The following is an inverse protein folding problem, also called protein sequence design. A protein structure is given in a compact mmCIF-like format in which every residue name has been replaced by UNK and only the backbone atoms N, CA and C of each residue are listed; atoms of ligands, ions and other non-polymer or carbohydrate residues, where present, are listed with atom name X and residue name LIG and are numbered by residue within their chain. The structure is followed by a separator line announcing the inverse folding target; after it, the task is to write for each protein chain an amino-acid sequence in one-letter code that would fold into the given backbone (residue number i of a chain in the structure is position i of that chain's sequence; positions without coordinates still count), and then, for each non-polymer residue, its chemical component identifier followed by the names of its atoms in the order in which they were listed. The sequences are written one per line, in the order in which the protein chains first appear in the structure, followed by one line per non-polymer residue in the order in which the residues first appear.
data_IF_040711503840
#
_entry.id   IF_040711503840
#
_cell.length_a   1.000
_cell.length_b   1.000
_cell.length_c   1.000
_cell.angle_alpha   90.00
_cell.angle_beta   90.00
_cell.angle_gamma   90.00
#
_symmetry.space_group_name_H-M   'P 1'
#
loop_
_entity.id
_entity.type
_entity.pdbx_description
1 polymer ?
#
# COMPACT_ATOMS: atom_id res chain seq x y z
N UNK A 1 -40.40 -47.48 -32.76
CA UNK A 1 -40.94 -46.27 -33.94
C UNK A 1 -40.88 -45.06 -33.21
N UNK A 2 -40.20 -44.43 -34.33
CA UNK A 2 -39.15 -42.62 -34.37
C UNK A 2 -40.47 -41.88 -34.51
N UNK A 3 -40.90 -40.93 -33.63
CA UNK A 3 -41.65 -39.87 -33.60
C UNK A 3 -40.66 -38.87 -33.61
N UNK A 4 -41.06 -37.43 -34.63
CA UNK A 4 -40.38 -36.34 -34.44
C UNK A 4 -40.44 -35.61 -33.82
N UNK A 5 -39.58 -34.59 -32.89
CA UNK A 5 -40.16 -33.94 -31.81
C UNK A 5 -38.91 -32.70 -32.27
N UNK A 6 -38.09 -32.77 -32.42
CA UNK A 6 -37.12 -31.77 -33.40
C UNK A 6 -37.64 -30.67 -34.39
N UNK A 7 -38.90 -30.60 -34.65
CA UNK A 7 -39.32 -29.22 -35.87
C UNK A 7 -39.91 -28.15 -35.30
N UNK A 8 -39.77 -27.98 -33.99
CA UNK A 8 -40.77 -26.92 -32.98
C UNK A 8 -39.51 -25.67 -32.48
N UNK A 9 -38.26 -26.48 -32.26
CA UNK A 9 -37.34 -25.34 -31.92
C UNK A 9 -36.85 -24.68 -32.87
N UNK A 10 -36.70 -24.70 -34.15
CA UNK A 10 -36.23 -24.16 -34.79
C UNK A 10 -37.10 -22.63 -35.44
N UNK A 11 -38.10 -22.33 -34.77
CA UNK A 11 -39.32 -20.69 -35.56
C UNK A 11 -39.15 -20.00 -34.47
N UNK A 12 -38.19 -19.98 -33.11
CA UNK A 12 -38.51 -18.82 -32.22
C UNK A 12 -37.09 -18.38 -32.13
N UNK A 13 -36.08 -18.28 -33.20
CA UNK A 13 -34.76 -17.99 -33.46
C UNK A 13 -34.84 -16.26 -33.90
N UNK A 14 -35.28 -16.05 -34.60
CA UNK A 14 -35.79 -15.08 -35.92
C UNK A 14 -36.03 -13.89 -35.53
N UNK A 15 -36.56 -13.45 -33.91
CA UNK A 15 -37.06 -11.91 -33.67
C UNK A 15 -36.18 -11.57 -32.65
N UNK A 16 -34.90 -11.59 -32.25
CA UNK A 16 -34.23 -10.40 -31.67
C UNK A 16 -33.48 -9.41 -32.64
N UNK A 17 -34.13 -8.58 -33.18
CA UNK A 17 -33.39 -7.30 -33.65
C UNK A 17 -33.40 -6.68 -31.97
N UNK A 18 -32.16 -6.65 -31.90
CA UNK A 18 -31.70 -5.23 -31.07
C UNK A 18 -32.10 -3.85 -30.96
N UNK A 19 -32.74 -3.52 -29.98
CA UNK A 19 -32.99 -2.22 -29.52
C UNK A 19 -31.97 -2.63 -28.38
N UNK A 20 -30.77 -2.10 -28.37
CA UNK A 20 -29.35 -1.77 -27.48
C UNK A 20 -29.82 -0.55 -26.85
N UNK A 21 -30.64 -0.56 -26.31
CA UNK A 21 -31.04 0.33 -25.28
C UNK A 21 -30.59 0.48 -23.90
N UNK A 22 -29.54 1.07 -23.98
CA UNK A 22 -28.40 1.48 -22.59
C UNK A 22 -28.90 1.86 -21.45
N UNK A 23 -29.48 0.86 -20.90
CA UNK A 23 -30.56 0.70 -19.68
C UNK A 23 -29.40 1.25 -18.66
N UNK A 24 -29.72 2.81 -18.32
CA UNK A 24 -28.94 3.22 -16.98
C UNK A 24 -29.61 2.18 -15.91
N UNK A 25 -28.05 1.65 -15.21
CA UNK A 25 -27.89 1.35 -14.46
C UNK A 25 -28.55 1.95 -13.44
N UNK A 26 -29.24 2.32 -12.62
CA UNK A 26 -29.47 2.71 -11.11
C UNK A 26 -28.85 3.07 -10.09
N UNK A 27 -27.84 1.64 -10.16
CA UNK A 27 -26.82 1.32 -9.04
C UNK A 27 -25.40 2.02 -9.61
N UNK A 28 -24.78 2.99 -10.49
CA UNK A 28 -24.07 3.44 -10.95
C UNK A 28 -23.70 4.76 -10.20
N UNK A 29 -23.00 4.25 -9.10
CA UNK A 29 -22.93 5.78 -8.36
C UNK A 29 -22.68 6.83 -9.26
N UNK A 30 -23.18 7.81 -9.24
CA UNK A 30 -23.16 9.22 -10.01
C UNK A 30 -21.62 9.96 -9.45
N UNK A 31 -20.81 9.52 -10.72
CA UNK A 31 -19.40 10.19 -10.89
C UNK A 31 -19.29 11.52 -10.77
N UNK A 32 -18.99 11.87 -9.41
CA UNK A 32 -19.35 13.36 -9.08
C UNK A 32 -17.70 14.21 -9.81
N UNK A 33 -18.14 14.75 -10.56
CA UNK A 33 -16.97 15.58 -10.76
C UNK A 33 -16.93 17.09 -10.89
N UNK A 34 -16.02 17.11 -10.11
CA UNK A 34 -15.17 18.87 -9.50
C UNK A 34 -14.71 19.55 -10.22
N UNK A 35 -15.26 20.54 -10.99
CA UNK A 35 -14.92 21.61 -11.68
C UNK A 35 -14.04 22.85 -10.90
N UNK A 36 -13.14 23.22 -11.03
CA UNK A 36 -11.83 23.99 -10.62
C UNK A 36 -11.73 25.07 -11.59
N UNK A 37 -12.17 26.47 -10.82
CA UNK A 37 -11.29 27.87 -11.72
C UNK A 37 -9.37 27.16 -11.69
N UNK A 38 -8.89 27.99 -12.30
CA UNK A 38 -7.13 28.13 -12.46
C UNK A 38 -6.82 28.51 -10.74
N UNK A 39 -7.74 29.41 -10.13
CA UNK A 39 -7.22 29.98 -8.41
C UNK A 39 -7.62 28.70 -7.97
N UNK A 40 -8.69 27.59 -8.32
CA UNK A 40 -8.89 26.64 -6.86
C UNK A 40 -7.91 25.67 -7.30
N UNK A 41 -7.21 25.40 -8.25
CA UNK A 41 -6.23 24.25 -9.03
C UNK A 41 -4.81 24.82 -8.08
N UNK A 42 -4.42 25.90 -8.21
CA UNK A 42 -3.40 26.58 -7.30
C UNK A 42 -3.43 26.68 -5.90
N UNK A 43 -4.67 27.22 -5.62
CA UNK A 43 -4.76 27.27 -3.85
C UNK A 43 -4.61 25.70 -3.23
N UNK A 44 -5.12 24.91 -3.76
CA UNK A 44 -5.31 22.94 -3.57
C UNK A 44 -4.07 22.39 -3.95
N UNK A 45 -3.16 23.15 -4.80
CA UNK A 45 -2.21 22.97 -5.19
C UNK A 45 -2.06 21.51 -5.76
N UNK A 46 -3.20 21.20 -7.06
CA UNK A 46 -3.55 20.10 -7.78
C UNK A 46 -1.63 19.46 -8.23
N UNK A 47 -1.74 18.45 -7.94
CA UNK A 47 -0.61 17.46 -8.66
C UNK A 47 -1.56 16.12 -9.56
N UNK A 48 -0.72 16.26 -10.65
CA UNK A 48 -1.31 14.66 -11.09
C UNK A 48 -0.21 13.56 -11.50
N UNK A 49 -0.23 13.00 -11.74
CA UNK A 49 0.37 11.67 -12.02
C UNK A 49 -0.66 10.34 -12.53
N UNK A 50 0.37 10.48 -13.78
CA UNK A 50 -0.13 9.15 -14.97
C UNK A 50 0.00 7.62 -14.01
N UNK A 51 -1.70 6.79 -14.30
CA UNK A 51 -2.00 5.47 -13.34
C UNK A 51 -1.22 4.60 -14.90
N UNK A 52 0.21 4.46 -14.74
CA UNK A 52 1.37 3.41 -15.32
C UNK A 52 1.09 1.88 -14.98
N UNK A 53 1.34 0.95 -16.14
CA UNK A 53 1.38 -0.56 -15.69
C UNK A 53 3.13 -0.24 -15.62
N UNK A 54 3.43 -0.80 -14.24
CA UNK A 54 4.88 -0.97 -13.83
C UNK A 54 5.07 -2.37 -13.37
N UNK A 55 6.74 -2.41 -12.99
CA UNK A 55 6.88 -3.62 -12.24
C UNK A 55 6.96 -3.58 -10.50
N UNK A 56 5.54 -4.01 -10.38
CA UNK A 56 5.30 -3.85 -8.36
C UNK A 56 5.93 -4.83 -7.62
N UNK A 57 6.28 -4.50 -6.83
CA UNK A 57 7.28 -4.79 -6.35
C UNK A 57 6.01 -5.55 -4.51
N UNK A 58 5.62 -6.74 -4.29
CA UNK A 58 5.30 -7.37 -2.93
C UNK A 58 6.26 -7.20 -1.92
N UNK A 59 5.73 -6.01 -0.92
CA UNK A 59 6.59 -5.94 0.27
C UNK A 59 5.81 -6.11 1.24
N UNK A 60 6.73 -6.75 2.63
CA UNK A 60 6.44 -6.69 4.07
C UNK A 60 7.09 -5.70 4.81
N UNK A 61 6.00 -5.02 5.28
CA UNK A 61 6.71 -4.23 6.81
C UNK A 61 6.73 -4.82 7.36
N UNK A 62 8.07 -4.79 8.19
CA UNK A 62 8.95 -4.56 9.10
C UNK A 62 9.20 -3.88 10.33
N UNK A 63 9.29 -3.47 11.13
CA UNK A 63 9.94 -2.74 12.62
C UNK A 63 11.36 -3.17 12.87
N UNK A 64 12.52 -2.40 13.21
CA UNK A 64 13.51 -2.89 13.91
C UNK A 64 14.24 -2.08 14.43
N UNK A 65 15.79 -2.42 14.84
CA UNK A 65 16.67 -1.71 15.11
C UNK A 65 17.97 -2.14 15.01
N UNK A 66 19.21 -1.24 14.90
CA UNK A 66 20.59 -1.00 14.85
C UNK A 66 20.91 -1.94 16.17
N UNK A 67 21.51 -2.89 15.73
CA UNK A 67 22.44 -3.87 16.88
C UNK A 67 24.46 -3.82 16.04
N UNK A 68 24.93 -3.89 16.94
CA UNK A 68 26.23 -4.22 16.94
C UNK A 68 26.61 -5.63 16.69
N UNK A 69 27.32 -5.74 15.61
CA UNK A 69 27.78 -7.16 15.25
C UNK A 69 28.62 -7.77 16.47
N UNK A 70 28.32 -8.73 17.32
CA UNK A 70 29.01 -9.45 18.01
C UNK A 70 30.63 -9.89 18.04
N UNK A 71 30.61 -10.20 16.71
CA UNK A 71 32.22 -10.55 16.08
C UNK A 71 32.86 -9.18 16.04
N UNK A 72 32.59 -7.91 16.17
CA UNK A 72 32.69 -7.13 15.68
C UNK A 72 33.12 -6.30 17.21
N UNK A 73 33.33 -6.81 18.36
CA UNK A 73 33.30 -6.54 19.91
C UNK A 73 34.40 -7.25 20.36
N UNK A 74 35.11 -6.61 21.23
CA UNK A 74 36.46 -7.02 21.48
C UNK A 74 36.61 -6.24 23.04
N UNK A 75 37.01 -6.63 24.30
CA UNK A 75 37.34 -6.65 25.17
C UNK A 75 39.15 -6.14 25.50
N UNK A 76 39.21 -5.46 26.39
CA UNK A 76 40.86 -5.00 26.52
C UNK A 76 40.93 -5.45 28.27
N UNK A 77 41.61 -6.41 29.00
CA UNK A 77 41.45 -7.06 30.18
C UNK A 77 43.50 -6.66 30.70
N UNK A 78 43.49 -6.96 31.67
CA UNK A 78 44.80 -7.29 32.31
C UNK A 78 44.72 -8.48 32.59
N UNK A 79 46.40 -9.23 32.94
CA UNK A 79 46.78 -10.36 33.23
C UNK A 79 46.93 -10.41 34.48
N UNK A 80 47.70 -9.14 35.07
CA UNK A 80 48.40 -9.08 36.14
C UNK A 80 47.52 -7.74 37.14
N UNK A 81 47.54 -8.03 38.29
CA UNK A 81 46.97 -7.37 39.17
C UNK A 81 48.13 -6.28 39.77
N UNK A 82 47.74 -4.80 39.64
CA UNK A 82 48.31 -3.94 39.62
C UNK A 82 47.32 -2.48 39.56
N UNK A 83 47.80 -1.35 39.17
CA UNK A 83 47.55 -0.09 39.45
C UNK A 83 47.34 0.67 38.01
N UNK A 84 46.22 1.45 37.36
CA UNK A 84 46.28 2.43 36.53
C UNK A 84 46.97 3.39 36.81
N UNK A 85 48.40 3.56 36.03
CA UNK A 85 48.93 4.85 35.78
C UNK A 85 48.86 6.04 34.91
N UNK A 86 48.31 5.33 33.70
CA UNK A 86 47.91 6.30 33.02
C UNK A 86 47.01 5.46 31.78
N UNK A 87 45.78 6.56 31.53
CA UNK A 87 44.52 6.18 30.83
C UNK A 87 44.33 7.10 29.60
N UNK A 88 44.75 6.47 28.44
CA UNK A 88 44.62 7.80 27.16
C UNK A 88 43.55 7.22 26.50
N UNK A 89 42.54 6.78 26.57
CA UNK A 89 41.43 6.14 25.83
C UNK A 89 40.03 6.26 26.62
N UNK A 90 39.15 7.40 26.07
CA UNK A 90 37.81 6.95 27.17
C UNK A 90 36.79 6.70 26.23
N UNK A 91 35.57 6.82 26.94
CA UNK A 91 34.21 6.45 26.35
C UNK A 91 34.06 7.46 25.04
N UNK A 92 34.03 7.08 23.64
CA UNK A 92 33.82 7.78 22.56
C UNK A 92 34.97 7.98 21.46
N UNK A 93 35.95 7.78 22.04
CA UNK A 93 37.34 7.87 21.78
C UNK A 93 37.28 6.70 20.52
N UNK A 94 38.14 6.87 19.39
CA UNK A 94 38.19 6.28 18.54
C UNK A 94 39.96 5.69 17.83
N UNK A 95 39.89 4.74 18.10
CA UNK A 95 41.65 3.68 18.36
C UNK A 95 41.65 2.92 17.30
N UNK A 96 43.03 3.24 17.37
CA UNK A 96 43.75 2.26 16.05
C UNK A 96 44.11 0.84 16.49
N UNK A 97 44.19 -0.13 15.77
CA UNK A 97 44.80 -1.58 16.39
C UNK A 97 46.21 -1.55 16.70
N UNK A 98 46.32 -1.67 17.86
CA UNK A 98 47.83 -1.99 18.60
C UNK A 98 48.04 -0.35 19.35
N UNK A 99 47.40 0.93 19.35
CA UNK A 99 47.89 1.56 19.99
C UNK A 99 47.41 1.12 21.72
N UNK A 100 48.31 2.32 22.26
CA UNK A 100 48.16 2.38 23.74
C UNK A 100 47.39 2.82 24.18
N UNK A 101 46.26 2.22 24.95
CA UNK A 101 45.32 2.83 25.90
C UNK A 101 45.84 3.40 27.04
N UNK A 102 46.26 1.91 27.70
CA UNK A 102 46.82 2.47 28.95
C UNK A 102 47.68 1.70 29.76
N UNK A 103 48.24 2.50 30.69
CA UNK A 103 49.25 1.56 31.54
C UNK A 103 49.04 1.31 32.65
N UNK A 104 49.78 -0.10 33.16
CA UNK A 104 49.37 -0.83 34.53
C UNK A 104 50.50 -1.11 34.89
N UNK A 105 51.12 -0.29 35.99
CA UNK A 105 52.14 -0.75 36.99
C UNK A 105 51.30 -2.09 37.83
N UNK A 106 52.64 -2.70 38.17
CA UNK A 106 52.62 -4.14 38.76
C UNK A 106 52.40 -4.02 40.26
N UNK A 107 52.08 -4.94 40.72
CA UNK A 107 52.04 -4.95 42.42
C UNK A 107 53.06 -5.75 42.98
N UNK A 108 54.37 -6.07 41.66
CA UNK A 108 55.46 -7.32 41.66
C UNK A 108 56.50 -5.74 42.72
N UNK A 109 57.16 -6.16 43.43
CA UNK A 109 58.80 -5.17 43.75
C UNK A 109 59.29 -5.21 42.79
N UNK A 110 59.94 -3.67 42.56
CA UNK A 110 61.06 -2.86 41.55
C UNK A 110 61.64 -1.97 41.67
N UNK A 111 62.28 -1.59 41.07
CA UNK A 111 62.99 -0.12 41.61
C UNK A 111 63.50 0.94 40.06
N UNK A 112 62.54 1.05 39.15
CA UNK A 112 60.96 1.23 39.28
C UNK A 112 60.23 0.00 39.12
N UNK A 113 59.01 0.19 39.66
CA UNK A 113 57.98 -1.03 39.12
C UNK A 113 57.61 -1.41 38.30
N UNK A 114 57.60 -3.01 37.52
CA UNK A 114 56.84 -3.36 36.32
C UNK A 114 56.05 -2.66 35.66
N UNK A 115 56.15 -1.57 34.76
CA UNK A 115 54.42 -1.59 34.07
C UNK A 115 54.65 -2.57 33.05
N UNK A 116 53.36 -2.37 32.40
CA UNK A 116 52.45 -3.03 31.35
C UNK A 116 52.02 -1.62 30.32
N UNK A 117 51.95 -1.87 28.82
CA UNK A 117 51.09 -1.44 28.23
C UNK A 117 49.87 -2.31 27.77
N UNK A 118 49.18 -1.94 27.55
CA UNK A 118 47.90 -2.26 26.99
C UNK A 118 47.54 -1.53 25.87
N UNK A 119 47.23 -2.72 24.81
CA UNK A 119 46.79 -1.92 23.62
C UNK A 119 45.60 -2.65 22.89
N UNK A 120 45.02 -1.95 21.94
CA UNK A 120 44.00 -2.01 21.66
C UNK A 120 43.91 -3.25 20.61
N UNK A 121 42.96 -4.64 21.01
CA UNK A 121 43.33 -5.57 20.26
C UNK A 121 42.79 -5.37 18.55
N UNK A 122 42.42 -4.20 18.01
CA UNK A 122 41.71 -4.09 17.15
C UNK A 122 41.44 -2.33 16.96
N UNK A 123 41.28 -1.59 15.58
CA UNK A 123 40.74 -0.52 15.83
C UNK A 123 39.22 -0.15 15.53
N UNK A 124 38.62 0.60 16.40
CA UNK A 124 37.02 0.51 16.69
C UNK A 124 37.01 1.75 17.78
N UNK A 125 35.85 2.13 18.29
CA UNK A 125 35.20 2.98 19.25
C UNK A 125 35.47 2.31 20.16
N UNK A 126 36.13 2.87 21.70
CA UNK A 126 35.73 2.87 23.11
C UNK A 126 33.99 2.94 23.45
N UNK A 127 33.32 1.89 23.90
CA UNK A 127 32.14 1.90 23.76
C UNK A 127 31.91 1.91 25.46
N UNK A 128 32.96 1.37 26.75
CA UNK A 128 32.39 1.40 28.02
C UNK A 128 34.09 1.59 28.24
N UNK A 129 34.45 2.19 29.28
CA UNK A 129 35.92 2.51 30.09
C UNK A 129 35.09 1.82 31.46
N UNK A 130 35.56 0.75 32.16
CA UNK A 130 35.13 0.13 33.41
C UNK A 130 36.52 0.47 34.38
N UNK A 131 37.18 1.52 34.01
CA UNK A 131 38.45 1.57 34.90
C UNK A 131 38.81 3.42 34.80
N UNK A 132 39.32 3.76 35.99
CA UNK A 132 39.27 5.02 36.16
C UNK A 132 41.29 4.95 36.10
N UNK A 133 41.62 6.28 36.14
CA UNK A 133 43.28 6.84 36.57
C UNK A 133 43.47 6.50 37.90
N UNK A 134 44.31 5.42 38.70
CA UNK A 134 45.15 5.17 39.59
C UNK A 134 44.17 4.26 40.75
N UNK A 135 42.91 3.43 39.72
CA UNK A 135 42.27 2.56 40.57
C UNK A 135 42.81 0.95 40.28
N UNK A 136 42.86 0.18 40.96
CA UNK A 136 43.72 -1.07 41.42
C UNK A 136 42.85 -1.75 40.16
N UNK A 137 43.74 -2.52 39.73
CA UNK A 137 43.13 -3.71 38.67
C UNK A 137 43.54 -5.02 39.07
N UNK A 138 42.41 -6.17 39.33
CA UNK A 138 43.10 -7.61 39.05
C UNK A 138 43.14 -8.43 37.80
N UNK A 139 43.76 -9.48 37.97
CA UNK A 139 44.29 -9.98 36.37
C UNK A 139 42.56 -10.10 36.13
N UNK A 140 42.28 -10.65 34.52
CA UNK A 140 41.24 -10.68 33.78
C UNK A 140 39.93 -10.37 34.01
N UNK A 141 40.25 -9.04 34.81
CA UNK A 141 39.25 -7.89 34.95
C UNK A 141 39.04 -7.00 33.38
N UNK A 142 37.71 -7.09 33.05
CA UNK A 142 37.21 -6.19 31.47
C UNK A 142 38.12 -4.82 32.50
N UNK A 143 38.59 -4.07 31.46
CA UNK A 143 38.74 -2.88 31.11
C UNK A 143 38.36 -1.80 30.50
N UNK A 144 38.39 -2.10 29.66
CA UNK A 144 37.86 -1.78 28.06
C UNK A 144 36.94 -2.23 26.93
N UNK A 145 35.74 -1.84 26.57
CA UNK A 145 35.35 -2.38 25.47
C UNK A 145 35.15 -1.80 24.88
N UNK A 146 35.84 -2.31 23.64
CA UNK A 146 36.44 -1.44 22.29
C UNK A 146 35.21 -2.83 20.96
N UNK A 147 34.44 -1.70 20.01
CA UNK A 147 33.72 -2.02 19.05
C UNK A 147 34.22 -1.22 17.66
N UNK A 148 34.09 -1.98 16.54
CA UNK A 148 33.95 -1.67 15.53
C UNK A 148 33.03 -1.43 14.64
N UNK A 149 32.41 0.01 14.69
CA UNK A 149 30.85 -0.06 14.07
C UNK A 149 30.88 0.59 12.87
N UNK A 150 31.61 0.20 11.94
CA UNK A 150 32.22 0.09 10.49
C UNK A 150 30.55 -0.56 9.51
N UNK A 151 29.86 -1.45 10.27
CA UNK A 151 28.96 -2.28 9.96
C UNK A 151 28.67 -2.47 10.89
N UNK A 152 27.18 -3.09 10.64
CA UNK A 152 26.58 -2.40 11.84
C UNK A 152 25.23 -3.98 11.31
N UNK A 153 24.52 -4.41 12.29
CA UNK A 153 23.48 -5.32 12.02
C UNK A 153 22.35 -4.51 11.96
N UNK A 154 21.22 -4.44 11.28
CA UNK A 154 19.61 -3.62 11.10
C UNK A 154 18.70 -5.43 11.51
N UNK A 155 18.31 -5.47 12.44
CA UNK A 155 17.82 -7.06 13.08
C UNK A 155 15.82 -6.13 13.20
N UNK A 156 14.99 -7.09 12.04
CA UNK A 156 14.04 -6.37 11.23
C UNK A 156 13.45 -7.81 12.24
N UNK A 157 12.08 -7.11 13.11
CA UNK A 157 10.70 -7.84 13.75
C UNK A 157 10.30 -7.99 12.42
N UNK A 158 10.06 -9.40 11.99
CA UNK A 158 9.41 -9.73 10.48
C UNK A 158 7.95 -10.90 11.46
N UNK A 159 6.29 -10.40 11.26
CA UNK A 159 5.40 -10.82 11.86
C UNK A 159 5.43 -12.57 11.16
N UNK A 160 5.33 -13.48 11.98
CA UNK A 160 4.88 -14.92 11.43
C UNK A 160 4.09 -14.98 10.60
N UNK A 161 3.29 -14.61 10.46
CA UNK A 161 1.75 -14.59 9.20
C UNK A 161 2.88 -14.58 8.00
N UNK A 162 3.60 -13.28 8.24
CA UNK A 162 4.23 -13.14 6.74
C UNK A 162 6.11 -13.37 6.69
N UNK A 163 6.29 -14.61 7.55
CA UNK A 163 7.72 -14.68 7.72
C UNK A 163 7.92 -15.61 6.58
N UNK A 164 7.17 -16.41 6.13
CA UNK A 164 6.98 -17.70 4.96
C UNK A 164 7.09 -16.82 3.34
N UNK A 165 6.81 -15.90 3.42
CA UNK A 165 7.04 -15.02 2.38
C UNK A 165 8.73 -14.47 1.91
N UNK A 166 8.72 -14.46 3.32
CA UNK A 166 10.54 -13.70 3.10
C UNK A 166 11.64 -14.69 3.16
N UNK A 167 12.53 -14.36 1.70
CA UNK A 167 13.75 -15.52 1.63
C UNK A 167 14.70 -14.98 1.38
N UNK A 168 15.84 -15.99 2.12
CA UNK A 168 17.11 -15.39 2.27
C UNK A 168 18.17 -14.85 1.01
N UNK A 169 18.63 -13.66 1.16
CA UNK A 169 18.83 -12.73 -0.15
C UNK A 169 18.02 -11.63 -0.38
N UNK A 170 16.62 -11.84 0.12
CA UNK A 170 15.47 -10.55 0.05
C UNK A 170 16.45 -8.93 0.34
N UNK A 171 15.74 -8.68 -0.99
CA UNK A 171 16.66 -7.32 -0.85
C UNK A 171 15.25 -6.47 0.07
N UNK A 172 15.64 -5.54 1.14
CA UNK A 172 15.14 -5.15 2.21
C UNK A 172 15.44 -2.94 1.81
N UNK A 173 14.48 -2.21 1.41
CA UNK A 173 14.93 -0.96 1.82
C UNK A 173 14.40 -0.04 3.29
N UNK A 174 15.84 0.32 4.07
CA UNK A 174 15.57 0.30 5.49
C UNK A 174 15.65 1.83 5.29
N UNK A 175 14.33 2.54 6.50
CA UNK A 175 14.23 3.69 6.80
C UNK A 175 14.99 3.73 7.89
N UNK A 176 15.69 4.79 8.61
CA UNK A 176 16.15 5.62 9.46
C UNK A 176 15.50 6.50 9.61
N UNK A 177 14.29 6.72 10.20
CA UNK A 177 13.68 7.81 10.71
C UNK A 177 14.38 9.13 11.29
N UNK A 178 14.96 8.80 12.34
CA UNK A 178 16.43 9.98 12.51
C UNK A 178 17.23 10.79 11.99
N UNK A 179 17.38 9.84 10.47
CA UNK A 179 18.30 10.08 9.73
C UNK A 179 17.71 10.46 8.38
N UNK A 180 16.25 10.73 8.30
CA UNK A 180 15.59 11.21 7.62
C UNK A 180 15.03 10.60 6.06
N UNK A 181 14.66 10.94 4.97
CA UNK A 181 13.64 10.00 4.52
C UNK A 181 14.57 8.92 3.23
N UNK A 182 16.12 9.64 3.50
CA UNK A 182 17.14 8.27 2.58
C UNK A 182 17.11 7.02 3.07
N UNK A 183 16.52 6.02 2.26
CA UNK A 183 16.75 4.57 2.82
C UNK A 183 17.78 3.98 2.31
N UNK A 184 18.53 2.83 3.19
CA UNK A 184 19.36 2.18 3.05
C UNK A 184 18.98 0.97 2.44
N UNK A 185 19.48 0.22 1.34
CA UNK A 185 19.74 -0.99 0.46
C UNK A 185 20.08 -2.02 1.42
N UNK A 186 19.85 -3.23 1.78
CA UNK A 186 20.42 -4.27 2.08
C UNK A 186 19.91 -5.79 2.11
N UNK A 187 20.56 -6.81 2.02
CA UNK A 187 19.91 -7.83 1.95
C UNK A 187 19.48 -8.53 3.04
N UNK A 188 18.64 -9.62 3.27
CA UNK A 188 18.44 -10.51 4.08
C UNK A 188 19.83 -11.53 4.32
N UNK A 189 20.79 -11.72 5.10
CA UNK A 189 21.69 -12.04 5.19
C UNK A 189 21.27 -13.90 6.41
N UNK A 190 20.45 -13.72 7.23
CA UNK A 190 20.33 -15.11 8.22
C UNK A 190 18.78 -14.36 8.56
N UNK A 191 17.70 -15.32 9.11
CA UNK A 191 17.04 -15.41 10.37
C UNK A 191 17.61 -15.38 11.67
N UNK A 192 17.41 -15.14 12.76
CA UNK A 192 17.89 -15.69 14.03
C UNK A 192 17.32 -16.99 14.01
N UNK A 193 18.29 -17.62 15.53
CA UNK A 193 17.65 -19.17 15.54
C UNK A 193 16.69 -19.54 15.78
N UNK A 194 15.83 -18.68 16.95
CA UNK A 194 14.77 -18.49 17.94
C UNK A 194 13.83 -17.17 17.59
N UNK A 195 12.68 -17.50 17.38
CA UNK A 195 11.38 -16.32 17.20
C UNK A 195 11.45 -15.65 18.39
N UNK A 196 11.16 -14.32 18.65
CA UNK A 196 10.67 -13.50 19.57
C UNK A 196 9.44 -13.92 19.60
N UNK A 197 9.43 -14.92 20.87
CA UNK A 197 7.52 -15.23 21.28
C UNK A 197 7.28 -14.08 22.11
N UNK A 198 7.56 -12.95 22.71
CA UNK A 198 6.72 -12.32 23.23
C UNK A 198 6.23 -10.83 21.67
N UNK A 199 6.78 -11.10 20.89
CA UNK A 199 6.30 -10.40 19.50
C UNK A 199 6.03 -10.55 18.67
N UNK A 200 5.51 -12.36 18.67
CA UNK A 200 4.70 -13.23 17.65
C UNK A 200 5.99 -12.90 16.42
N UNK A 201 7.25 -12.73 15.89
CA UNK A 201 7.99 -12.21 14.91
C UNK A 201 9.17 -12.97 15.04
N UNK A 202 9.90 -12.95 13.95
CA UNK A 202 11.01 -13.79 13.49
C UNK A 202 11.99 -12.73 13.10
N UNK A 203 12.75 -12.65 13.60
CA UNK A 203 14.32 -11.33 13.99
C UNK A 203 15.01 -12.20 12.47
N UNK A 204 14.98 -11.20 11.34
CA UNK A 204 15.79 -10.80 10.18
C UNK A 204 16.63 -10.07 10.25
N UNK A 205 18.02 -11.19 9.81
CA UNK A 205 19.34 -9.77 10.25
C UNK A 205 20.18 -9.88 8.83
N UNK A 206 20.03 -8.14 8.86
CA UNK A 206 20.87 -7.42 7.46
C UNK A 206 21.89 -7.15 7.67
N UNK A 207 22.61 -6.52 7.06
CA UNK A 207 24.28 -6.01 7.16
C UNK A 207 24.06 -4.80 6.41
N UNK A 208 24.90 -3.66 7.47
CA UNK A 208 24.41 -2.62 7.02
C UNK A 208 26.18 -1.76 6.64
N UNK A 209 26.12 -0.73 6.11
CA UNK A 209 27.67 -0.01 6.26
C UNK A 209 27.41 0.97 6.96
N UNK A 210 28.38 1.77 7.98
CA UNK A 210 27.80 2.70 8.00
C UNK A 210 29.58 3.37 8.71
N UNK A 211 29.66 4.08 7.52
CA UNK A 211 31.50 4.54 7.04
C UNK A 211 31.34 6.15 7.91
N UNK A 212 30.10 6.74 8.16
CA UNK A 212 30.22 7.88 8.80
C UNK A 212 29.67 8.30 10.25
N UNK A 213 29.91 6.55 10.62
CA UNK A 213 29.33 6.61 11.98
C UNK A 213 27.91 7.16 12.30
N UNK A 214 26.98 7.48 11.41
CA UNK A 214 25.71 7.95 12.06
C UNK A 214 24.64 7.15 12.51
N UNK A 215 24.81 6.03 11.96
CA UNK A 215 24.28 4.75 12.93
C UNK A 215 24.78 4.30 14.09
N UNK A 216 23.49 4.33 14.79
CA UNK A 216 24.55 3.61 16.47
C UNK A 216 22.78 2.87 16.98
N UNK A 217 23.61 1.84 17.42
CA UNK A 217 22.98 0.45 18.12
C UNK A 217 21.89 1.51 19.04
N UNK A 218 20.85 0.62 19.24
CA UNK A 218 19.49 0.73 19.63
C UNK A 218 18.46 2.08 18.62
N UNK A 219 19.04 2.18 17.53
CA UNK A 219 18.05 3.13 16.71
C UNK A 219 16.55 2.43 15.69
N UNK A 220 15.89 2.80 15.91
CA UNK A 220 14.84 2.22 15.46
C UNK A 220 14.68 2.83 14.19
N UNK A 221 14.63 1.23 13.09
CA UNK A 221 14.09 1.77 11.51
C UNK A 221 13.28 1.04 11.13
N UNK A 222 12.40 1.13 10.19
CA UNK A 222 11.63 0.58 9.28
C UNK A 222 11.92 0.01 8.32
N UNK A 223 11.48 -1.33 7.62
CA UNK A 223 12.21 -2.20 6.95
C UNK A 223 11.14 -2.56 5.88
N UNK A 224 11.08 -2.41 4.43
CA UNK A 224 10.36 -2.55 3.19
C UNK A 224 11.00 -3.43 2.72
N UNK A 225 10.80 -5.26 2.73
CA UNK A 225 11.52 -6.11 2.68
C UNK A 225 10.29 -7.04 1.52
N UNK A 226 11.36 -7.07 0.34
CA UNK A 226 10.72 -7.46 -1.23
C UNK A 226 10.47 -9.14 -1.10
N UNK A 227 9.43 -9.20 -1.29
CA UNK A 227 9.14 -10.38 -1.25
C UNK A 227 8.43 -11.50 -2.70
N UNK A 228 8.11 -10.43 -3.55
CA UNK A 228 7.89 -11.10 -4.62
C UNK A 228 8.25 -9.53 -5.84
N UNK A 229 8.51 -10.00 -7.20
CA UNK A 229 7.92 -8.56 -8.09
C UNK A 229 6.88 -9.15 -9.81
N UNK A 230 5.85 -8.51 -9.82
CA UNK A 230 5.15 -8.64 -11.16
C UNK A 230 5.36 -7.41 -11.85
N UNK A 231 5.46 -7.98 -13.35
CA UNK A 231 5.33 -6.94 -14.03
C UNK A 231 4.01 -6.73 -14.71
N UNK A 232 3.78 -5.31 -15.10
CA UNK A 232 2.62 -4.96 -16.01
C UNK A 232 1.59 -4.98 -15.06
N UNK A 233 1.48 -4.48 -13.74
CA UNK A 233 1.26 -3.82 -12.83
C UNK A 233 0.38 -2.35 -12.71
N UNK A 234 -1.08 -2.22 -12.62
CA UNK A 234 -1.18 -0.87 -13.24
C UNK A 234 -1.28 -0.59 -11.77
N UNK A 235 -0.72 0.74 -11.34
CA UNK A 235 -0.59 1.11 -10.10
C UNK A 235 -0.35 2.51 -9.75
N UNK A 236 -1.02 3.01 -8.80
CA UNK A 236 -0.68 4.64 -8.50
C UNK A 236 -0.18 4.87 -7.09
N UNK A 237 0.39 5.86 -7.00
CA UNK A 237 1.03 6.43 -5.92
C UNK A 237 -0.01 6.44 -4.37
N UNK A 238 0.31 5.71 -3.25
CA UNK A 238 -0.57 5.43 -2.37
C UNK A 238 -1.33 7.21 -2.27
N UNK A 239 -0.81 7.99 -1.92
CA UNK A 239 -1.47 9.28 -1.59
C UNK A 239 -2.43 9.45 -2.68
N UNK A 240 -2.89 9.33 -3.88
CA UNK A 240 -3.71 9.06 -4.48
C UNK A 240 -5.15 9.12 -4.30
N UNK A 241 -4.91 7.47 -3.15
CA UNK A 241 -6.28 6.87 -3.26
C UNK A 241 -7.18 7.82 -1.95
N UNK A 242 -8.44 7.91 -2.13
CA UNK A 242 -9.20 8.21 -0.89
C UNK A 242 -10.63 7.52 -0.68
N UNK A 243 -11.32 8.63 0.32
CA UNK A 243 -12.37 7.20 0.98
C UNK A 243 -12.17 6.27 2.02
N UNK A 244 -13.08 5.74 2.59
CA UNK A 244 -13.22 4.69 3.11
C UNK A 244 -13.14 3.28 2.77
N UNK A 245 -12.35 2.35 3.63
CA UNK A 245 -12.34 1.29 3.23
C UNK A 245 -12.91 0.29 2.28
N UNK A 246 -14.84 0.60 2.54
CA UNK A 246 -15.28 0.21 1.91
C UNK A 246 -15.75 0.40 0.16
N UNK A 247 -15.44 2.00 0.56
CA UNK A 247 -15.62 2.89 -1.03
C UNK A 247 -14.44 3.89 -1.29
N UNK A 248 -13.59 3.54 -1.40
CA UNK A 248 -12.04 3.83 -2.19
C UNK A 248 -12.69 4.64 -3.55
N UNK A 249 -12.17 5.89 -3.73
CA UNK A 249 -11.74 6.49 -4.69
C UNK A 249 -10.70 6.83 -5.36
N UNK A 250 -10.58 7.81 -6.26
CA UNK A 250 -9.75 8.41 -7.03
C UNK A 250 -9.74 9.64 -7.33
N UNK A 251 -9.57 10.22 -8.10
CA UNK A 251 -9.84 11.93 -9.00
C UNK A 251 -8.99 11.47 -10.03
N UNK A 252 -9.50 11.47 -11.02
CA UNK A 252 -9.43 11.46 -12.34
C UNK A 252 -9.63 13.01 -12.70
N UNK A 253 -8.14 13.25 -13.87
CA UNK A 253 -8.69 14.28 -14.61
C UNK A 253 -8.84 14.21 -15.60
N UNK A 254 -10.05 14.51 -16.10
CA UNK A 254 -10.89 14.49 -16.97
C UNK A 254 -10.17 15.30 -18.22
N UNK A 255 -10.47 14.28 -19.71
CA UNK A 255 -9.88 14.42 -20.94
C UNK A 255 -9.99 15.89 -21.48
N UNK A 256 -11.15 16.19 -21.58
CA UNK A 256 -11.89 17.07 -22.20
C UNK A 256 -12.45 18.78 -22.01
N UNK A 257 -12.71 18.52 -20.27
CA UNK A 257 -12.94 19.76 -19.66
C UNK A 257 -11.67 20.03 -19.02
N UNK A 258 -11.11 21.42 -18.62
CA UNK A 258 -10.07 21.80 -18.32
C UNK A 258 -10.09 22.01 -16.85
N UNK A 259 -9.26 21.67 -16.00
CA UNK A 259 -9.69 21.30 -14.50
C UNK A 259 -10.86 21.21 -14.08
N UNK A 260 -11.53 19.93 -14.23
CA UNK A 260 -12.27 19.20 -14.08
C UNK A 260 -11.59 17.70 -13.39
N UNK A 261 -12.13 17.48 -12.29
CA UNK A 261 -11.37 16.42 -11.84
C UNK A 261 -13.22 15.33 -11.25
N UNK A 262 -12.86 13.74 -11.79
CA UNK A 262 -14.07 12.84 -11.36
C UNK A 262 -13.21 12.01 -10.63
N UNK A 263 -14.58 11.98 -9.55
CA UNK A 263 -14.30 10.79 -8.62
C UNK A 263 -14.16 9.42 -9.29
N UNK A 264 -13.57 9.02 -9.68
CA UNK A 264 -13.93 6.89 -10.07
C UNK A 264 -13.74 6.36 -8.87
N UNK A 265 -14.44 5.44 -8.73
CA UNK A 265 -14.69 4.26 -7.61
C UNK A 265 -13.35 2.79 -8.07
N UNK A 266 -12.23 2.86 -6.84
CA UNK A 266 -11.39 1.71 -7.34
C UNK A 266 -11.41 0.82 -6.71
N UNK A 267 -11.00 -0.37 -7.17
CA UNK A 267 -10.97 -1.48 -6.08
C UNK A 267 -8.95 -2.07 -6.32
N UNK A 268 -8.79 -2.09 -5.13
CA UNK A 268 -7.42 -2.08 -4.88
C UNK A 268 -7.02 -3.56 -5.02
N UNK A 269 -5.55 -3.70 -5.16
CA UNK A 269 -5.33 -5.03 -5.44
C UNK A 269 -3.57 -4.50 -3.78
N UNK A 270 -3.28 -5.69 -3.87
CA UNK A 270 -1.51 -5.61 -2.92
C UNK A 270 -1.26 -4.05 -3.23
N UNK A 271 -0.46 -3.78 -1.74
CA UNK A 271 0.48 -2.02 -1.94
C UNK A 271 1.56 -2.40 -0.93
N UNK A 272 2.74 -1.32 -1.53
CA UNK A 272 3.80 -1.16 -1.14
C UNK A 272 4.26 -0.27 -0.35
N UNK A 273 5.63 0.24 -0.61
CA UNK A 273 5.57 1.67 0.55
C UNK A 273 5.41 2.94 -0.44
N UNK A 274 5.11 2.47 -1.29
CA UNK A 274 5.66 3.87 -2.93
C UNK A 274 3.50 4.17 -3.42
N UNK A 275 3.63 2.13 -3.78
CA UNK A 275 2.50 2.16 -4.88
C UNK A 275 1.28 1.26 -4.54
N UNK A 276 0.07 1.46 -4.89
CA UNK A 276 -0.73 0.52 -4.37
C UNK A 276 -1.55 -0.07 -5.65
N UNK A 277 -1.67 -1.27 -6.12
CA UNK A 277 -2.15 -1.60 -7.08
C UNK A 277 -3.93 -1.16 -7.47
N UNK A 278 -4.13 -1.04 -8.42
CA UNK A 278 -5.83 -1.42 -8.73
C UNK A 278 -6.07 -2.10 -9.73
N UNK A 279 -6.96 -2.97 -9.49
CA UNK A 279 -7.71 -4.37 -9.87
C UNK A 279 -8.36 -3.95 -10.89
N UNK A 280 -9.44 -2.72 -10.36
CA UNK A 280 -10.42 -2.06 -11.56
C UNK A 280 -10.64 -0.57 -11.50
N UNK A 281 -11.06 0.20 -12.13
CA UNK A 281 -11.76 0.91 -12.03
C UNK A 281 -10.75 2.67 -12.29
N UNK A 282 -9.30 2.13 -12.96
CA UNK A 282 -8.93 2.84 -14.07
C UNK A 282 -8.30 2.56 -14.58
N UNK A 283 -7.86 3.08 -15.92
CA UNK A 283 -7.22 2.59 -17.23
C UNK A 283 -5.92 3.46 -17.51
N UNK A 284 -4.91 2.34 -17.69
CA UNK A 284 -2.90 2.78 -18.40
C UNK A 284 -3.50 4.18 -18.96
N UNK A 285 -3.01 5.24 -18.72
CA UNK A 285 -2.53 6.72 -19.24
C UNK A 285 -3.76 7.47 -18.58
N UNK A 286 -4.84 7.32 -17.79
CA UNK A 286 -5.60 8.07 -16.66
C UNK A 286 -4.61 9.10 -15.98
N UNK A 287 -4.53 10.32 -16.12
CA UNK A 287 -4.17 11.47 -14.68
C UNK A 287 -4.90 11.19 -13.54
N UNK A 288 -4.10 10.86 -12.42
CA UNK A 288 -5.12 10.68 -11.07
C UNK A 288 -4.46 12.00 -10.46
N UNK A 289 -4.99 12.44 -9.62
CA UNK A 289 -4.14 13.47 -8.38
C UNK A 289 -3.60 13.08 -7.73
N UNK A 290 -2.29 13.20 -7.50
CA UNK A 290 -1.66 12.70 -6.09
C UNK A 290 -1.74 13.51 -5.25
N UNK A 291 -1.53 15.04 -5.51
CA UNK A 291 -1.78 16.04 -4.35
C UNK A 291 -3.21 16.58 -4.57
N UNK A 292 -3.60 17.09 -3.16
CA UNK A 292 -4.71 17.57 -3.45
C UNK A 292 -6.30 17.26 -3.43
N UNK A 293 -6.08 15.85 -3.69
CA UNK A 293 -7.05 14.56 -3.83
C UNK A 293 -7.98 14.65 -2.48
N UNK A 294 -7.58 15.20 -1.34
CA UNK A 294 -8.47 15.21 0.14
C UNK A 294 -9.01 16.45 -0.05
N UNK A 295 -8.76 17.51 -0.25
CA UNK A 295 -9.85 18.59 -0.23
C UNK A 295 -10.41 18.91 -1.77
N UNK A 296 -10.15 18.02 -2.40
CA UNK A 296 -10.83 17.94 -4.02
C UNK A 296 -12.45 16.91 -3.32
N UNK A 297 -12.04 16.26 -2.49
CA UNK A 297 -13.23 15.18 -1.58
C UNK A 297 -14.13 16.30 -1.34
N UNK A 298 -14.30 17.46 -1.01
CA UNK A 298 -14.92 18.73 0.10
C UNK A 298 -15.58 19.20 -0.88
N UNK A 299 -14.69 19.71 -2.37
CA UNK A 299 -14.69 21.20 -3.17
C UNK A 299 -16.13 21.17 -3.68
N UNK A 300 -16.57 19.72 -3.93
CA UNK A 300 -17.80 19.62 -4.90
C UNK A 300 -18.87 19.68 -4.78
N UNK A 301 -18.93 20.58 -3.25
CA UNK A 301 -20.45 20.98 -2.45
C UNK A 301 -20.51 22.26 -2.23
N UNK A 302 -19.95 23.05 -3.10
CA UNK A 302 -19.97 24.48 -3.29
C UNK A 302 -20.70 24.89 -4.77
N UNK A 303 -20.87 26.52 -4.76
CA UNK A 303 -21.12 27.44 -5.58
C UNK A 303 -20.36 27.07 -7.30
N UNK A 304 -19.94 26.08 -7.79
CA UNK A 304 -18.90 26.08 -9.03
C UNK A 304 -19.86 25.71 -10.14
N UNK A 305 -19.29 26.05 -11.14
CA UNK A 305 -20.41 25.48 -12.71
C UNK A 305 -20.54 23.74 -12.57
N UNK A 306 -21.98 23.76 -13.06
CA UNK A 306 -22.68 22.54 -12.81
C UNK A 306 -21.64 21.55 -14.16
N UNK A 307 -21.31 20.73 -14.00
CA UNK A 307 -21.08 19.37 -15.15
C UNK A 307 -21.79 19.90 -16.18
N UNK A 308 -23.32 20.09 -16.48
CA UNK A 308 -23.68 20.50 -17.69
C UNK A 308 -23.56 21.82 -18.40
N UNK A 309 -23.02 22.94 -17.18
CA UNK A 309 -23.06 24.17 -17.81
C UNK A 309 -21.44 24.26 -18.11
N UNK A 310 -20.56 23.50 -17.72
CA UNK A 310 -19.21 23.33 -18.60
C UNK A 310 -18.88 22.49 -19.84
N UNK A 311 -19.92 21.41 -19.55
CA UNK A 311 -19.65 20.54 -21.19
C UNK A 311 -20.80 21.79 -22.38
N UNK A 312 -21.49 21.72 -21.78
CA UNK A 312 -22.28 23.20 -22.79
C UNK A 312 -21.29 23.95 -23.63
N UNK A 313 -20.89 24.76 -22.27
CA UNK A 313 -19.49 26.02 -22.63
C UNK A 313 -18.35 25.35 -23.52
N UNK A 314 -17.67 24.06 -23.16
CA UNK A 314 -16.88 23.28 -24.21
C UNK A 314 -17.36 22.42 -25.66
N UNK A 315 -18.77 22.41 -25.28
CA UNK A 315 -18.76 21.42 -26.65
C UNK A 315 -19.73 22.67 -27.85
N UNK A 316 -20.49 23.57 -26.94
CA UNK A 316 -21.31 24.28 -28.01
C UNK A 316 -22.44 23.70 -28.10
N UNK A 317 -22.73 22.75 -27.60
CA UNK A 317 -24.55 21.84 -27.23
C UNK A 317 -24.77 21.68 -26.41
N UNK A 318 -26.03 21.60 -25.98
CA UNK A 318 -26.63 21.60 -24.93
C UNK A 318 -26.60 19.86 -24.75
N UNK A 319 -26.38 19.54 -23.31
CA UNK A 319 -26.09 18.40 -22.13
C UNK A 319 -27.18 17.90 -21.54
N UNK A 320 -27.61 16.48 -20.98
CA UNK A 320 -28.10 16.37 -19.69
C UNK A 320 -27.14 16.82 -18.59
N UNK A 321 -27.78 16.75 -17.40
CA UNK A 321 -27.04 17.07 -15.97
C UNK A 321 -26.43 16.20 -15.55
N UNK A 322 -26.30 14.94 -15.75
CA UNK A 322 -25.91 13.45 -15.95
C UNK A 322 -24.37 13.75 -16.46
N UNK A 323 -24.43 14.75 -17.83
CA UNK A 323 -23.07 14.84 -18.95
C UNK A 323 -23.43 14.04 -20.20
N UNK A 324 -24.07 13.81 -20.25
CA UNK A 324 -24.95 13.13 -21.97
C UNK A 324 -25.40 14.13 -22.56
N UNK A 325 -24.94 14.09 -24.27
CA UNK A 325 -25.53 14.66 -25.01
C UNK A 325 -27.15 14.45 -25.35
N UNK A 326 -27.66 15.75 -24.84
CA UNK A 326 -29.01 15.75 -25.48
C UNK A 326 -29.86 15.30 -27.00
N UNK A 327 -30.15 13.97 -27.23
CA UNK A 327 -30.33 13.66 -28.48
C UNK A 327 -31.84 14.85 -28.78
N UNK A 328 -31.56 15.90 -29.86
CA UNK A 328 -32.50 16.64 -30.13
C UNK A 328 -33.32 15.69 -30.75
N UNK A 329 -35.31 15.60 -30.19
CA UNK A 329 -35.98 15.06 -31.24
C UNK A 329 -35.65 15.00 -32.31
N UNK A 330 -35.94 14.26 -33.31
CA UNK A 330 -36.05 14.28 -34.87
C UNK A 330 -37.19 14.60 -35.24
N UNK A 331 -37.68 16.33 -35.97
CA UNK A 331 -38.23 16.63 -36.16
C UNK A 331 -39.24 16.07 -37.31
N UNK A 332 -39.55 15.26 -37.33
CA UNK A 332 -40.42 14.35 -38.55
C UNK A 332 -41.76 15.46 -39.44
N UNK A 333 -40.91 15.92 -40.35
CA UNK A 333 -42.21 16.26 -41.30
C UNK A 333 -43.21 15.97 -41.55
N UNK A 334 -44.38 16.05 -40.99
CA UNK A 334 -45.77 16.20 -41.38
C UNK A 334 -46.46 16.32 -42.02
N UNK A 335 -47.41 16.72 -43.21
CA UNK A 335 -48.20 18.09 -43.43
C UNK A 335 -49.37 18.07 -42.94
N UNK A 336 -49.65 19.29 -43.17
CA UNK A 336 -51.28 20.02 -42.21
C UNK A 336 -52.15 19.07 -42.59
N UNK A 337 -53.16 19.13 -41.65
CA UNK A 337 -54.45 18.73 -41.86
C UNK A 337 -55.17 19.69 -40.71
N UNK A 338 -56.31 20.78 -40.47
CA UNK A 338 -56.51 21.48 -39.61
C UNK A 338 -58.06 20.63 -38.98
N UNK A 339 -57.97 20.47 -37.35
CA UNK A 339 -59.63 20.87 -36.90
C UNK A 339 -59.18 20.84 -35.41
N UNK A 340 -59.89 21.58 -35.02
CA UNK A 340 -60.35 21.77 -33.74
C UNK A 340 -60.96 21.23 -33.12
N UNK A 341 -60.65 20.24 -31.95
CA UNK A 341 -61.31 20.38 -30.69
C UNK A 341 -60.88 20.26 -29.20
N UNK A 342 -61.82 20.46 -28.76
CA UNK A 342 -61.32 20.24 -26.88
C UNK A 342 -61.71 18.59 -26.36
N UNK A 343 -60.75 18.42 -25.32
CA UNK A 343 -61.36 17.18 -24.65
C UNK A 343 -60.70 17.00 -23.68
N UNK A 344 -60.52 17.04 -22.43
CA UNK A 344 -60.21 16.28 -20.97
C UNK A 344 -60.19 15.01 -21.23
N UNK A 345 -58.94 13.89 -20.91
CA UNK A 345 -59.35 12.98 -20.71
C UNK A 345 -58.18 11.97 -20.21
N UNK A 346 -58.17 12.08 -18.76
CA UNK A 346 -57.77 11.04 -17.89
C UNK A 346 -57.10 9.85 -18.43
N UNK A 347 -55.87 9.01 -17.97
CA UNK A 347 -55.36 7.66 -17.89
C UNK A 347 -54.79 6.63 -18.68
N UNK A 348 -53.65 6.44 -18.75
CA UNK A 348 -53.72 4.80 -19.04
C UNK A 348 -52.44 4.49 -17.98
N UNK A 349 -52.46 4.19 -16.89
CA UNK A 349 -51.85 3.52 -15.97
C UNK A 349 -52.37 2.07 -16.03
N UNK A 350 -52.89 1.61 -17.19
CA UNK A 350 -53.64 0.10 -17.60
C UNK A 350 -52.46 -1.17 -18.18
N UNK A 351 -51.65 -0.54 -18.58
CA UNK A 351 -50.77 -1.74 -19.47
C UNK A 351 -49.24 -2.22 -18.31
N UNK A 352 -48.92 -1.58 -17.29
CA UNK A 352 -48.08 -1.87 -16.55
C UNK A 352 -48.17 -2.92 -15.68
N UNK A 353 -49.64 -2.78 -15.19
CA UNK A 353 -50.37 -3.89 -14.29
C UNK A 353 -50.92 -4.72 -14.83
N UNK A 354 -51.00 -5.81 -16.45
CA UNK A 354 -51.37 -6.24 -16.79
C UNK A 354 -49.79 -7.16 -17.36
N UNK A 355 -49.00 -6.73 -17.28
CA UNK A 355 -47.81 -7.62 -17.33
C UNK A 355 -47.19 -7.96 -16.08
N UNK A 356 -47.20 -7.43 -14.60
CA UNK A 356 -46.80 -7.47 -13.50
C UNK A 356 -48.04 -8.51 -12.79
N UNK A 357 -49.09 -8.63 -13.19
CA UNK A 357 -49.91 -9.59 -12.91
C UNK A 357 -49.74 -11.14 -13.46
N UNK A 358 -49.22 -10.99 -14.61
CA UNK A 358 -48.56 -12.75 -15.77
C UNK A 358 -47.11 -12.77 -15.08
N UNK A 359 -46.65 -12.13 -14.70
CA UNK A 359 -44.78 -12.52 -13.87
C UNK A 359 -45.41 -13.02 -12.85
N UNK A 360 -46.12 -12.34 -11.83
CA UNK A 360 -46.53 -12.96 -10.77
C UNK A 360 -47.17 -14.21 -10.50
N UNK A 361 -47.98 -14.67 -11.72
CA UNK A 361 -48.68 -16.11 -12.04
C UNK A 361 -47.86 -16.58 -12.68
N UNK A 362 -46.76 -16.91 -13.69
CA UNK A 362 -45.74 -17.42 -14.05
C UNK A 362 -44.89 -17.87 -12.84
N UNK A 363 -44.53 -17.43 -11.60
CA UNK A 363 -43.30 -17.11 -10.45
C UNK A 363 -44.22 -18.23 -9.70
N UNK A 364 -45.60 -18.07 -9.04
CA UNK A 364 -46.27 -18.88 -8.42
C UNK A 364 -46.26 -20.44 -9.26
N UNK A 365 -46.50 -20.37 -10.40
CA UNK A 365 -46.40 -21.72 -11.12
C UNK A 365 -45.23 -22.79 -10.91
N UNK A 366 -43.99 -21.96 -11.52
CA UNK A 366 -42.94 -22.16 -10.93
C UNK A 366 -42.57 -22.83 -10.01
N UNK A 367 -42.65 -22.23 -8.60
CA UNK A 367 -42.59 -22.39 -7.64
C UNK A 367 -43.41 -23.69 -7.02
N UNK A 368 -44.70 -23.80 -7.18
CA UNK A 368 -45.76 -25.16 -7.11
C UNK A 368 -45.37 -25.80 -7.86
N UNK A 369 -44.55 -26.06 -8.57
CA UNK A 369 -43.83 -27.60 -10.18
C UNK A 369 -42.70 -27.66 -9.19
N UNK A 370 -41.79 -27.14 -8.93
CA UNK A 370 -40.48 -27.26 -7.54
C UNK A 370 -40.85 -27.68 -6.61
N UNK A 371 -41.60 -27.42 -5.76
CA UNK A 371 -42.44 -27.83 -4.36
C UNK A 371 -42.80 -29.16 -4.70
N UNK A 372 -43.38 -29.64 -5.67
CA UNK A 372 -44.15 -31.12 -6.22
C UNK A 372 -43.34 -31.88 -6.63
N UNK A 373 -42.31 -31.55 -7.46
CA UNK A 373 -40.79 -32.00 -7.55
C UNK A 373 -40.09 -32.56 -6.43
N UNK A 374 -40.33 -31.67 -5.17
CA UNK A 374 -39.05 -31.81 -4.19
C UNK A 374 -39.85 -32.98 -3.35
N UNK A 375 -41.50 -32.68 -3.37
CA UNK A 375 -42.24 -33.83 -2.53
C UNK A 375 -42.49 -35.40 -3.21
N UNK A 376 -42.16 -35.26 -4.38
CA UNK A 376 -41.58 -36.50 -4.88
C UNK A 376 -40.52 -37.70 -4.82
N UNK A 377 -39.44 -36.33 -5.11
CA UNK A 377 -38.51 -36.66 -4.34
C UNK A 377 -38.33 -37.69 -3.02
N UNK A 378 -39.32 -37.14 -2.39
CA UNK A 378 -38.61 -37.18 -0.88
C UNK A 378 -39.44 -39.12 -0.36
N UNK A 379 -40.72 -38.78 -1.31
CA UNK A 379 -41.01 -40.27 -1.53
C UNK A 379 -40.68 -41.10 -2.06
N UNK A 380 -39.53 -41.55 -3.11
CA UNK A 380 -39.14 -41.98 -3.64
C UNK A 380 -37.88 -42.87 -2.80
N UNK A 381 -37.50 -41.87 -1.64
CA UNK A 381 -36.17 -41.77 -0.45
C UNK A 381 -36.99 -42.72 0.30
N UNK A 382 -38.28 -42.58 0.77
CA UNK A 382 -38.62 -43.32 1.90
C UNK A 382 -39.01 -44.89 1.77
N UNK A 383 -38.90 -45.75 0.17
CA UNK A 383 -39.03 -46.49 -0.24
C UNK A 383 -38.33 -47.28 -0.76
N UNK A 384 -36.77 -46.75 -0.39
CA UNK A 384 -35.49 -47.71 -0.71
C UNK A 384 -34.82 -47.88 0.16
#
# INVERSE_FOLDING_TARGET
MKTPFFLLLALMILSHNSLCGETDDPTRPATRTVILDETGVRNLRIETEQAKERIFESTVFAIGRIEEIPANRSVLSTRIAGRVINLNAYEGDRVEANQTLLRVESRQPGNPPPTIELRAPRSGIIVRSHVRLGEPVEPDRVLLDIADRSTLWAVAKIPESEAAAVKLGALARIRVPALGKKAIEAHLLRFNVEADRSAGALEGIFQVNNPDGKLRPGMRIEFSIVTGSREKVLSVPQATVQGDPTNRIVFVKDFALENAFSAAPIVLGERNDKYVEIVSGLFPGDEVVTRGAYPLAFAGSGSGPSLKEALDAAHGHEHNEDGTDMIAPQKSENPRTDASDQGNGEATDGALNQYLIFYAATMTLLTALFAQRLWNNRKDMETA
#
